data_IF_805526658270
#
_entry.id   IF_805526658270
#
_cell.length_a   1.000
_cell.length_b   1.000
_cell.length_c   1.000
_cell.angle_alpha   90.00
_cell.angle_beta   90.00
_cell.angle_gamma   90.00
#
_symmetry.space_group_name_H-M   'P 1'
#
loop_
_entity.id
_entity.type
_entity.pdbx_description
1 polymer ?
#
# COMPACT_ATOMS: atom_id res chain seq x y z
N UNK A 1 8.58 14.75 8.91
CA UNK A 1 7.65 14.06 9.68
C UNK A 1 6.25 14.83 8.91
N UNK A 2 5.59 14.62 7.64
CA UNK A 2 4.13 15.63 7.68
C UNK A 2 3.50 14.26 7.61
N UNK A 3 2.83 14.17 8.83
CA UNK A 3 1.70 13.33 8.91
C UNK A 3 0.39 14.07 8.47
N UNK A 4 -0.47 13.37 7.79
CA UNK A 4 -1.81 13.90 7.53
C UNK A 4 -2.86 13.39 8.55
N UNK A 5 -2.60 14.43 10.06
CA UNK A 5 -3.37 14.13 10.81
C UNK A 5 -4.99 13.83 11.22
N UNK A 6 -5.62 14.73 9.48
CA UNK A 6 -6.31 14.81 10.09
C UNK A 6 -7.45 13.47 8.70
N UNK A 7 -6.33 12.41 8.57
CA UNK A 7 -6.61 11.17 7.34
C UNK A 7 -6.70 10.40 8.68
N UNK A 8 -7.71 9.69 8.53
CA UNK A 8 -7.84 8.18 9.54
C UNK A 8 -8.98 7.54 8.74
N UNK A 9 -8.37 6.06 8.62
CA UNK A 9 -9.26 4.97 7.96
C UNK A 9 -11.05 4.96 8.82
N UNK A 10 -12.06 5.15 7.85
CA UNK A 10 -13.09 5.14 8.49
C UNK A 10 -14.01 6.63 8.61
N UNK A 11 -13.00 7.64 8.43
CA UNK A 11 -13.38 8.98 8.95
C UNK A 11 -13.68 9.60 7.17
N UNK A 12 -14.31 10.76 7.37
CA UNK A 12 -14.59 11.81 5.94
C UNK A 12 -13.35 12.00 5.40
N UNK A 13 -12.96 12.76 4.29
CA UNK A 13 -11.88 12.57 3.72
C UNK A 13 -12.11 14.26 3.56
N UNK A 14 -11.02 15.25 3.97
CA UNK A 14 -11.20 16.84 4.02
C UNK A 14 -11.37 17.23 2.54
N UNK A 15 -10.71 16.26 1.83
CA UNK A 15 -10.60 16.96 0.41
C UNK A 15 -10.09 16.03 -1.02
N UNK A 16 -10.79 16.31 -2.17
CA UNK A 16 -10.43 15.12 -2.96
C UNK A 16 -9.01 14.79 -3.40
N UNK A 17 -8.63 13.51 -3.89
CA UNK A 17 -7.61 13.59 -4.41
C UNK A 17 -6.71 14.53 -5.58
N UNK A 18 -7.79 14.99 -5.95
CA UNK A 18 -7.33 16.13 -7.50
C UNK A 18 -7.30 17.37 -6.75
N UNK A 19 -8.06 17.93 -5.43
CA UNK A 19 -7.58 19.20 -4.61
C UNK A 19 -6.10 19.00 -4.38
N UNK A 20 -5.96 17.47 -3.20
CA UNK A 20 -4.57 17.55 -2.84
C UNK A 20 -3.67 17.80 -3.95
N UNK A 21 -3.82 16.94 -5.09
CA UNK A 21 -2.58 16.81 -6.13
C UNK A 21 -2.52 19.15 -6.92
N UNK A 22 -3.72 19.31 -6.53
CA UNK A 22 -3.46 21.00 -7.29
C UNK A 22 -3.12 21.69 -6.38
N UNK A 23 -3.61 21.54 -4.79
CA UNK A 23 -2.75 22.25 -3.66
C UNK A 23 -1.25 21.74 -3.82
N UNK A 24 -0.81 20.84 -3.63
CA UNK A 24 0.34 20.56 -3.70
C UNK A 24 1.37 20.42 -4.45
N UNK A 25 1.13 20.77 -5.93
CA UNK A 25 1.86 20.58 -6.99
C UNK A 25 2.85 21.69 -7.13
N UNK A 26 2.25 23.19 -6.96
CA UNK A 26 2.29 24.04 -6.94
C UNK A 26 3.95 24.77 -5.77
N UNK A 27 4.32 24.15 -4.91
CA UNK A 27 4.98 23.92 -3.59
C UNK A 27 5.74 22.98 -4.08
N UNK A 28 6.28 22.26 -4.50
CA UNK A 28 7.06 20.80 -4.66
C UNK A 28 8.20 21.25 -6.00
N UNK A 29 9.07 20.69 -5.96
CA UNK A 29 9.91 20.30 -6.66
C UNK A 29 9.65 19.51 -7.93
N UNK A 30 9.99 20.20 -9.64
CA UNK A 30 9.43 19.37 -10.49
C UNK A 30 9.40 17.84 -10.24
N UNK A 31 10.92 17.29 -9.92
CA UNK A 31 11.07 16.10 -9.48
C UNK A 31 10.12 15.23 -9.03
N UNK A 32 9.52 15.91 -7.47
CA UNK A 32 8.64 15.75 -6.22
C UNK A 32 7.59 15.63 -6.76
N UNK A 33 6.93 16.94 -7.58
CA UNK A 33 5.50 16.83 -8.39
C UNK A 33 5.33 15.41 -9.41
N UNK A 34 6.31 15.31 -10.47
CA UNK A 34 6.24 13.95 -11.41
C UNK A 34 6.04 12.87 -10.43
N UNK A 35 7.12 12.47 -9.44
CA UNK A 35 6.77 11.37 -8.43
C UNK A 35 5.66 11.17 -6.89
N UNK A 36 4.98 12.30 -7.29
CA UNK A 36 3.18 12.92 -6.82
C UNK A 36 2.48 12.31 -7.63
N UNK A 37 2.49 12.52 -8.96
CA UNK A 37 1.74 12.11 -9.96
C UNK A 37 1.46 10.73 -10.49
N UNK A 38 3.08 10.18 -10.26
CA UNK A 38 3.47 8.69 -10.74
C UNK A 38 2.66 7.79 -9.43
N UNK A 39 2.57 8.50 -8.20
CA UNK A 39 2.42 7.99 -6.87
C UNK A 39 1.16 7.76 -7.38
N UNK A 40 0.02 8.68 -7.56
CA UNK A 40 -1.36 8.79 -7.49
C UNK A 40 -2.22 7.73 -8.62
N UNK A 41 -1.08 8.08 -9.89
CA UNK A 41 -1.32 7.02 -10.52
C UNK A 41 -0.66 5.23 -10.36
N UNK A 42 -0.52 4.66 -9.25
CA UNK A 42 0.19 3.53 -8.82
C UNK A 42 1.02 3.17 -8.98
N UNK A 43 1.84 4.52 -10.08
CA UNK A 43 3.22 3.69 -10.58
C UNK A 43 4.39 4.62 -9.80
N UNK A 44 3.97 3.87 -8.38
CA UNK A 44 5.61 3.77 -7.69
C UNK A 44 6.48 3.80 -7.49
N UNK A 45 6.64 2.66 -8.48
CA UNK A 45 8.39 1.96 -9.17
C UNK A 45 8.98 3.51 -10.09
N UNK A 46 8.38 3.87 -10.42
CA UNK A 46 8.60 4.95 -11.07
C UNK A 46 9.41 5.97 -9.97
N UNK A 47 8.68 6.65 -8.64
CA UNK A 47 8.98 7.28 -7.87
C UNK A 47 10.29 7.06 -7.60
N UNK A 48 11.17 8.27 -7.49
CA UNK A 48 12.86 8.52 -6.84
C UNK A 48 13.26 8.35 -5.18
N UNK A 49 11.56 8.68 -4.59
CA UNK A 49 11.55 8.87 -2.93
C UNK A 49 11.82 7.53 -2.51
N UNK A 50 12.86 7.39 -1.39
CA UNK A 50 13.08 6.36 -0.69
C UNK A 50 11.84 5.65 0.18
N UNK A 51 10.78 6.56 0.33
CA UNK A 51 9.47 6.12 1.62
C UNK A 51 8.88 5.58 0.21
N UNK A 52 8.34 5.98 -0.50
CA UNK A 52 7.67 5.76 -2.27
C UNK A 52 8.06 4.16 -2.30
N UNK A 53 9.31 3.81 -2.49
CA UNK A 53 9.85 2.46 -2.94
C UNK A 53 9.85 1.53 -2.10
N UNK A 54 10.09 1.85 -0.49
CA UNK A 54 9.73 1.18 0.68
C UNK A 54 8.37 0.90 0.55
N UNK A 55 7.61 1.81 0.64
CA UNK A 55 6.18 1.38 0.63
C UNK A 55 5.37 0.50 -0.41
N UNK A 56 6.00 0.72 -1.72
CA UNK A 56 5.79 -0.40 -3.04
C UNK A 56 6.45 -1.75 -3.14
N UNK A 57 7.33 -2.15 -2.30
CA UNK A 57 8.02 -3.32 -1.86
C UNK A 57 6.98 -3.91 -0.69
N UNK A 58 6.63 -3.45 0.47
CA UNK A 58 5.83 -3.37 1.49
C UNK A 58 4.57 -3.93 0.94
N UNK A 59 4.25 -3.44 -0.39
CA UNK A 59 2.37 -3.83 -0.69
C UNK A 59 2.62 -5.06 -1.86
N UNK A 60 3.98 -5.38 -2.59
CA UNK A 60 4.05 -6.12 -3.01
C UNK A 60 4.38 -7.41 -2.34
N UNK A 61 4.99 -7.26 -1.14
CA UNK A 61 5.37 -8.67 0.03
C UNK A 61 4.06 -9.41 0.70
N UNK A 62 2.84 -8.07 0.91
CA UNK A 62 1.55 -8.26 1.45
C UNK A 62 0.62 -9.03 -0.14
N UNK A 63 0.77 -8.37 -0.49
CA UNK A 63 0.01 -9.42 -2.30
C UNK A 63 0.46 -10.25 -2.25
N UNK A 64 1.80 -10.81 -2.16
CA UNK A 64 2.08 -11.84 -2.45
C UNK A 64 1.78 -13.07 -1.14
N UNK A 65 2.00 -12.46 -0.01
CA UNK A 65 1.65 -13.59 1.37
C UNK A 65 -0.14 -13.90 1.34
N UNK A 66 -0.68 -12.68 0.52
CA UNK A 66 -2.40 -12.96 0.21
C UNK A 66 -2.42 -13.75 -0.80
N UNK A 67 -1.79 -14.08 -1.89
CA UNK A 67 -1.36 -14.13 -2.86
C UNK A 67 -0.76 -16.32 -2.41
N UNK A 68 0.17 -16.46 -1.55
CA UNK A 68 0.09 -17.75 -0.81
C UNK A 68 -1.01 -17.88 -0.05
N UNK A 69 -1.13 -17.48 0.80
CA UNK A 69 -2.75 -17.57 1.62
C UNK A 69 -3.80 -18.17 0.71
N UNK A 70 -4.35 -17.38 -0.33
CA UNK A 70 -5.10 -18.25 -1.38
C UNK A 70 -5.04 -19.13 -2.16
N UNK A 71 -3.70 -19.28 -2.35
CA UNK A 71 -2.88 -20.41 -3.20
C UNK A 71 -3.05 -21.64 -2.24
N UNK A 72 -2.92 -21.91 -1.34
CA UNK A 72 -2.54 -22.98 -0.26
C UNK A 72 -4.14 -23.37 -0.05
N UNK A 73 -5.48 -22.36 -0.16
CA UNK A 73 -6.48 -22.79 0.04
C UNK A 73 -7.03 -23.45 -0.91
N UNK A 74 -6.54 -22.88 -2.42
CA UNK A 74 -6.79 -23.47 -3.36
C UNK A 74 -6.29 -24.99 -3.82
N UNK A 75 -5.13 -25.13 -3.25
CA UNK A 75 -4.06 -26.68 -3.78
C UNK A 75 -3.45 -25.72 -5.05
N UNK A 76 -3.06 -24.89 -5.31
CA UNK A 76 -2.77 -24.67 -6.17
C UNK A 76 -0.74 -23.71 -6.20
N UNK A 77 -0.30 -23.66 -7.25
CA UNK A 77 1.81 -22.93 -6.81
C UNK A 77 0.80 -21.83 -7.08
N UNK A 78 1.45 -20.89 -6.02
CA UNK A 78 1.55 -19.26 -6.00
C UNK A 78 2.57 -18.74 -6.75
N UNK A 79 3.80 -19.34 -7.35
CA UNK A 79 4.94 -18.97 -7.83
C UNK A 79 5.15 -18.45 -9.36
N UNK A 80 3.78 -18.20 -9.92
CA UNK A 80 3.68 -17.36 -11.07
C UNK A 80 2.65 -16.00 -10.62
N UNK A 81 2.35 -16.26 -9.47
CA UNK A 81 1.72 -14.42 -9.44
C UNK A 81 2.72 -14.00 -8.37
N UNK A 82 3.78 -14.38 -7.57
CA UNK A 82 4.79 -13.43 -7.17
C UNK A 82 5.58 -13.02 -7.51
N UNK A 83 5.97 -11.43 -7.12
CA UNK A 83 6.76 -10.66 -7.66
C UNK A 83 8.11 -10.78 -7.23
N UNK A 84 8.72 -9.81 -7.23
CA UNK A 84 10.22 -9.64 -6.50
C UNK A 84 9.86 -8.51 -5.61
N UNK A 85 10.37 -8.38 -4.59
CA UNK A 85 10.77 -7.39 -3.92
C UNK A 85 12.24 -6.88 -2.68
N UNK A 86 11.84 -5.71 -2.54
CA UNK A 86 13.18 -5.36 -1.63
C UNK A 86 13.20 -5.21 0.04
N UNK A 87 13.91 -6.06 1.03
CA UNK A 87 13.61 -5.71 2.23
C UNK A 87 12.58 -6.86 2.84
N UNK A 88 12.19 -6.92 3.85
CA UNK A 88 10.95 -7.77 4.80
C UNK A 88 10.69 -7.69 5.92
N UNK A 89 9.60 -7.60 5.95
CA UNK A 89 8.57 -7.07 6.80
C UNK A 89 7.48 -8.06 7.14
N UNK A 90 7.95 -9.20 8.61
CA UNK A 90 7.38 -10.20 9.17
C UNK A 90 6.32 -9.92 9.90
N UNK A 91 5.84 -8.65 9.50
CA UNK A 91 4.29 -7.70 9.90
C UNK A 91 3.09 -8.42 8.37
N UNK A 92 4.21 -8.20 7.62
CA UNK A 92 3.24 -7.59 6.05
C UNK A 92 3.12 -9.53 6.16
N UNK A 93 3.73 -10.39 6.57
CA UNK A 93 3.04 -12.00 6.79
C UNK A 93 2.10 -12.37 7.58
N UNK A 94 2.33 -11.97 8.83
CA UNK A 94 1.48 -11.90 9.71
C UNK A 94 -0.06 -11.14 9.42
N UNK A 95 -0.04 -9.84 9.56
CA UNK A 95 -1.24 -9.47 8.27
C UNK A 95 -2.01 -10.39 7.87
N UNK A 96 -1.65 -10.88 7.16
CA UNK A 96 -1.80 -11.15 5.27
C UNK A 96 -2.42 -12.45 6.06
N UNK A 97 -2.15 -13.44 7.09
CA UNK A 97 -2.33 -14.40 7.24
C UNK A 97 -3.89 -14.10 8.33
N UNK A 98 -3.80 -13.32 9.28
CA UNK A 98 -4.78 -12.73 9.88
C UNK A 98 -6.14 -12.03 9.01
N UNK A 99 -5.18 -11.93 8.09
CA UNK A 99 -7.23 -11.01 7.33
C UNK A 99 -7.18 -12.08 6.53
N UNK A 100 -6.83 -13.31 5.62
CA UNK A 100 -7.50 -14.13 5.63
C UNK A 100 -8.02 -15.04 5.76
N UNK A 101 -7.57 -15.72 7.28
CA UNK A 101 -8.59 -15.76 8.13
C UNK A 101 -9.86 -15.56 9.00
N UNK A 102 -9.92 -14.10 8.58
CA UNK A 102 -11.04 -13.61 9.05
C UNK A 102 -12.32 -13.72 7.86
N UNK A 103 -13.43 -14.21 8.37
CA UNK A 103 -14.52 -14.71 7.67
C UNK A 103 -15.53 -12.99 6.99
N UNK A 104 -15.39 -12.10 7.13
CA UNK A 104 -16.26 -11.02 7.12
C UNK A 104 -14.97 -10.55 6.13
N UNK A 105 -15.56 -10.17 4.63
CA UNK A 105 -15.01 -9.27 3.80
C UNK A 105 -14.85 -8.03 4.43
N UNK A 106 -15.08 -7.05 5.05
CA UNK A 106 -14.97 -5.45 5.55
C UNK A 106 -13.88 -5.75 6.50
N UNK A 107 -13.84 -6.56 7.31
CA UNK A 107 -13.11 -6.67 8.36
C UNK A 107 -11.13 -7.12 7.60
N UNK A 108 -11.75 -8.01 6.74
CA UNK A 108 -10.60 -8.49 5.51
C UNK A 108 -9.86 -7.14 5.63
N UNK A 109 -10.48 -6.53 4.54
CA UNK A 109 -9.97 -5.16 4.26
C UNK A 109 -9.20 -4.10 5.00
N UNK A 110 -10.47 -4.09 6.17
CA UNK A 110 -9.93 -3.31 7.17
C UNK A 110 -8.49 -3.69 8.04
N UNK A 111 -8.33 -5.00 8.23
CA UNK A 111 -6.88 -5.74 8.56
C UNK A 111 -5.75 -5.24 7.59
N UNK A 112 -5.77 -5.22 6.23
CA UNK A 112 -4.63 -5.07 5.47
C UNK A 112 -5.05 -3.07 5.58
N UNK A 113 -5.48 -2.61 5.49
CA UNK A 113 -5.48 -1.10 5.12
C UNK A 113 -4.85 -0.93 6.39
N UNK A 114 -4.86 -1.06 7.28
CA UNK A 114 -4.15 -0.61 8.60
C UNK A 114 -2.89 -0.94 8.84
N UNK A 115 -2.58 -2.05 7.49
CA UNK A 115 -0.96 -2.91 7.87
C UNK A 115 -0.71 -1.52 6.95
N UNK A 116 -0.95 -1.09 5.79
CA UNK A 116 -1.05 0.19 4.62
C UNK A 116 -0.66 1.34 5.20
N UNK A 117 -1.38 1.96 6.16
CA UNK A 117 -1.12 2.63 6.58
C UNK A 117 0.00 2.87 7.94
N UNK A 118 0.44 1.46 8.51
CA UNK A 118 1.59 1.35 9.54
C UNK A 118 3.03 1.85 8.82
N UNK A 119 2.91 1.56 7.50
CA UNK A 119 4.22 1.49 6.46
C UNK A 119 4.78 3.35 6.25
N UNK A 120 3.73 3.95 6.45
CA UNK A 120 3.43 5.53 5.75
C UNK A 120 3.95 6.57 6.84
#
# INVERSE_FOLDING_TARGET
MASLPMLAIGKDIPMSSADFLASSTPLLKQEDAQGLESAMEGRFHEVKHPAARRYAAAEVQLRDAVARARAARMGVDPAPFLKPFAGWDGLAEKTAADAMNTADPLERELILDRYRWSVL
#
